data_IF_796394626959
#
_entry.id   IF_796394626959
#
_cell.length_a   1.000
_cell.length_b   1.000
_cell.length_c   1.000
_cell.angle_alpha   90.00
_cell.angle_beta   90.00
_cell.angle_gamma   90.00
#
_symmetry.space_group_name_H-M   'P 1'
#
loop_
_entity.id
_entity.type
_entity.pdbx_description
1 polymer ?
#
# COMPACT_ATOMS: atom_id res chain seq x y z
N UNK A 1 -4.98 23.64 2.99
CA UNK A 1 -5.11 22.29 2.99
C UNK A 1 -4.00 21.40 2.00
N UNK A 2 -3.04 20.50 2.18
CA UNK A 2 -2.43 19.67 0.97
C UNK A 2 -3.15 19.15 0.58
N UNK A 3 -3.34 18.73 -0.70
CA UNK A 3 -4.37 17.64 -1.09
C UNK A 3 -3.91 16.43 -0.82
N UNK A 4 -4.93 15.33 -0.22
CA UNK A 4 -4.77 13.95 0.32
C UNK A 4 -3.66 13.35 -0.42
N UNK A 5 -4.15 13.18 -1.42
CA UNK A 5 -3.55 12.17 -2.26
C UNK A 5 -2.07 12.95 -2.64
N UNK A 6 -1.40 13.90 -2.29
CA UNK A 6 -0.12 14.17 -2.52
C UNK A 6 0.28 14.15 -0.94
N UNK A 7 -0.15 13.76 -0.02
CA UNK A 7 -0.05 13.04 1.44
C UNK A 7 0.36 12.19 1.19
N UNK A 8 -0.52 11.29 0.81
CA UNK A 8 -0.16 9.36 0.77
C UNK A 8 0.66 9.26 -0.08
N UNK A 9 1.01 9.96 -1.73
CA UNK A 9 2.43 9.81 -1.84
C UNK A 9 3.60 10.11 -1.64
N UNK A 10 3.98 11.20 -0.68
CA UNK A 10 5.10 11.26 0.17
C UNK A 10 5.20 10.47 1.51
N UNK A 11 4.04 9.73 1.62
CA UNK A 11 4.28 9.18 3.23
C UNK A 11 4.46 7.74 2.46
N UNK A 12 4.21 7.31 1.35
CA UNK A 12 4.37 6.08 0.94
C UNK A 12 5.64 5.89 -0.01
N UNK A 13 6.20 6.88 0.11
CA UNK A 13 7.73 6.94 -0.46
C UNK A 13 8.48 6.95 0.54
N UNK A 14 7.98 7.19 1.93
CA UNK A 14 8.90 6.85 3.15
C UNK A 14 8.60 5.86 3.60
N UNK A 15 8.17 4.98 2.98
CA UNK A 15 7.81 3.03 3.10
C UNK A 15 6.89 2.90 4.24
N UNK A 16 5.79 3.74 4.55
CA UNK A 16 4.63 3.73 5.69
C UNK A 16 3.83 2.94 5.06
N UNK A 17 3.32 1.95 5.84
CA UNK A 17 2.12 1.43 5.32
C UNK A 17 0.61 1.88 5.18
N UNK A 18 -0.33 1.26 4.02
CA UNK A 18 -1.52 2.00 4.30
C UNK A 18 -1.84 2.40 5.54
N UNK A 19 -2.28 1.22 6.32
CA UNK A 19 -2.29 1.65 7.76
C UNK A 19 -1.89 3.03 8.04
N UNK A 20 -0.83 2.88 8.22
CA UNK A 20 0.10 4.50 9.06
C UNK A 20 -0.26 5.07 8.59
N UNK A 21 -0.50 5.40 6.75
CA UNK A 21 -1.12 6.15 6.08
C UNK A 21 -2.84 6.93 6.65
N UNK A 22 -3.37 5.78 6.69
CA UNK A 22 -4.75 6.28 7.33
C UNK A 22 -4.80 6.76 8.51
N UNK A 23 -3.77 6.28 9.16
CA UNK A 23 -3.74 6.83 10.97
C UNK A 23 -3.33 8.15 10.56
N UNK A 24 -2.17 8.66 9.77
CA UNK A 24 -2.04 9.67 10.08
C UNK A 24 -3.06 10.82 9.21
N UNK A 25 -3.34 10.41 8.04
CA UNK A 25 -4.50 10.99 7.30
C UNK A 25 -5.94 11.31 8.34
N UNK A 26 -6.13 10.47 9.42
CA UNK A 26 -7.18 10.91 10.63
C UNK A 26 -6.72 11.81 11.66
N UNK A 27 -5.28 11.59 12.15
CA UNK A 27 -4.38 12.59 13.14
C UNK A 27 -4.66 14.12 12.21
N UNK A 28 -4.70 14.42 10.98
CA UNK A 28 -4.64 15.38 10.23
C UNK A 28 -5.80 16.15 10.26
N UNK A 29 -7.17 15.23 10.67
CA UNK A 29 -8.17 15.34 10.71
C UNK A 29 -9.51 15.32 9.28
N UNK A 30 -9.11 14.01 8.51
CA UNK A 30 -9.30 13.98 7.12
C UNK A 30 -10.49 13.27 7.45
N UNK A 31 -11.48 13.50 6.58
CA UNK A 31 -12.66 12.58 6.62
C UNK A 31 -12.66 11.21 6.11
N UNK A 32 -13.36 10.47 6.60
CA UNK A 32 -13.17 9.19 6.01
C UNK A 32 -13.32 8.53 4.87
N UNK A 33 -14.76 9.31 4.46
CA UNK A 33 -14.89 9.20 2.99
C UNK A 33 -13.48 9.47 1.79
N UNK A 34 -13.69 11.01 2.08
CA UNK A 34 -12.41 11.51 1.47
C UNK A 34 -11.05 10.23 1.64
N UNK A 35 -10.75 10.16 2.68
CA UNK A 35 -9.16 8.86 2.67
C UNK A 35 -9.73 7.97 1.97
N UNK A 36 -10.81 7.13 1.84
CA UNK A 36 -11.15 6.04 0.90
C UNK A 36 -11.05 6.54 -0.24
N UNK A 37 -11.95 7.91 -1.00
CA UNK A 37 -11.84 7.82 -2.02
C UNK A 37 -10.14 8.15 -2.69
N UNK A 38 -9.47 8.97 -1.93
CA UNK A 38 -8.13 8.78 -2.46
C UNK A 38 -7.40 8.05 -2.62
N UNK A 39 -7.22 6.77 -1.74
CA UNK A 39 -6.59 5.67 -1.72
C UNK A 39 -6.98 4.55 -2.48
N UNK A 40 -8.06 4.74 -2.97
CA UNK A 40 -8.94 4.16 -4.29
C UNK A 40 -8.09 4.82 -5.74
N UNK A 41 -8.67 5.78 -5.27
CA UNK A 41 -7.96 6.76 -6.89
C UNK A 41 -6.33 6.47 -6.76
N UNK A 42 -5.53 6.28 -6.31
CA UNK A 42 -4.13 6.04 -6.06
C UNK A 42 -3.71 4.52 -6.10
N UNK A 43 -4.88 3.30 -6.45
CA UNK A 43 -4.98 2.06 -7.04
C UNK A 43 -4.63 1.24 -5.44
N UNK A 44 -5.35 1.88 -4.28
CA UNK A 44 -4.74 0.88 -3.25
C UNK A 44 -5.87 0.05 -3.10
N UNK A 45 -5.67 -1.40 -2.58
CA UNK A 45 -7.09 -1.81 -1.89
C UNK A 45 -7.86 -1.70 -0.72
N UNK A 46 -8.71 -1.20 -0.62
CA UNK A 46 -9.88 -0.49 0.36
C UNK A 46 -10.75 -1.36 0.74
N UNK A 47 -11.23 -1.92 2.06
CA UNK A 47 -12.21 -2.49 2.43
C UNK A 47 -12.59 -1.90 3.07
N UNK A 48 -14.19 -1.19 3.52
CA UNK A 48 -15.03 -1.08 5.06
C UNK A 48 -15.41 -2.06 5.43
N UNK A 49 -15.47 -2.65 6.64
CA UNK A 49 -16.25 -3.35 7.27
C UNK A 49 -16.65 -2.87 8.94
N UNK A 50 -17.77 -2.63 8.40
CA UNK A 50 -18.45 -1.52 9.41
C UNK A 50 -18.01 -0.32 10.11
N UNK A 51 -17.40 -0.48 11.10
CA UNK A 51 -16.60 0.86 11.82
C UNK A 51 -15.30 0.83 11.35
N UNK A 52 -14.50 -0.61 10.83
CA UNK A 52 -13.09 -0.53 10.51
C UNK A 52 -12.97 -0.32 8.77
N UNK A 53 -11.54 0.19 8.46
CA UNK A 53 -10.83 -0.25 7.01
C UNK A 53 -9.53 -0.55 7.32
N UNK A 54 -10.20 -1.49 6.13
CA UNK A 54 -8.43 -2.02 5.69
C UNK A 54 -8.25 -1.34 4.37
N UNK A 55 -6.75 -1.37 4.64
CA UNK A 55 -6.37 -0.97 3.20
C UNK A 55 -4.56 -2.13 3.09
N UNK A 56 -4.30 -1.94 1.55
CA UNK A 56 -3.26 -2.79 1.19
C UNK A 56 -2.14 -2.12 2.18
N UNK A 57 -1.34 -2.49 2.03
CA UNK A 57 -0.06 -1.85 2.46
C UNK A 57 0.99 -0.92 1.62
N UNK A 58 0.76 -0.91 0.45
CA UNK A 58 1.26 -0.49 -0.97
C UNK A 58 -0.10 -0.38 -2.30
N UNK A 59 0.16 0.46 -3.15
CA UNK A 59 -0.64 0.48 -3.98
C UNK A 59 -1.11 -1.09 -5.36
N UNK A 60 -1.76 -1.47 -5.24
CA UNK A 60 -1.60 -2.67 -5.88
C UNK A 60 -0.77 -3.59 -6.87
N UNK A 61 -0.34 -2.27 -8.16
CA UNK A 61 0.77 -2.86 -8.78
C UNK A 61 1.78 -3.19 -8.30
N UNK A 62 2.44 -2.61 -7.20
CA UNK A 62 3.71 -2.17 -6.24
C UNK A 62 3.86 -3.73 -6.14
N UNK A 63 2.50 -3.83 -5.11
CA UNK A 63 2.51 -5.09 -4.40
C UNK A 63 2.73 -6.47 -5.23
N UNK A 64 2.02 -6.69 -6.61
CA UNK A 64 2.52 -7.41 -7.49
C UNK A 64 3.72 -7.36 -7.86
N UNK A 65 4.75 -5.75 -8.34
CA UNK A 65 5.65 -6.69 -8.68
C UNK A 65 6.58 -6.85 -7.60
N UNK A 66 6.08 -6.54 -6.62
CA UNK A 66 7.25 -7.18 -5.12
C UNK A 66 6.43 -8.64 -5.34
N UNK A 67 5.29 -8.90 -5.31
CA UNK A 67 5.36 -10.72 -5.73
C UNK A 67 6.21 -11.34 -6.72
N UNK A 68 6.19 -10.72 -7.77
CA UNK A 68 6.58 -10.98 -8.53
C UNK A 68 8.29 -10.99 -8.83
N UNK A 69 8.99 -9.93 -8.13
CA UNK A 69 10.51 -10.36 -8.02
C UNK A 69 10.75 -11.46 -6.89
N UNK A 70 10.06 -11.53 -5.84
CA UNK A 70 10.55 -12.35 -5.15
C UNK A 70 10.06 -13.69 -5.41
N UNK A 71 8.97 -13.95 -6.45
CA UNK A 71 9.04 -15.39 -7.30
C UNK A 71 10.11 -15.82 -7.88
N UNK A 72 10.43 -14.55 -9.12
CA UNK A 72 12.03 -14.52 -9.78
C UNK A 72 13.30 -14.71 -8.98
N UNK A 73 13.20 -14.12 -7.73
CA UNK A 73 14.51 -14.32 -6.62
C UNK A 73 14.75 -15.61 -6.32
N UNK A 74 13.17 -16.33 -5.87
CA UNK A 74 13.45 -17.22 -5.21
C UNK A 74 13.45 -18.29 -6.18
N UNK A 75 13.10 -18.55 -7.63
CA UNK A 75 12.87 -19.41 -8.60
C UNK A 75 14.50 -19.48 -9.38
N UNK A 76 15.48 -18.66 -9.46
CA UNK A 76 16.85 -18.44 -9.18
C UNK A 76 17.17 -18.82 -8.80
N UNK A 77 17.31 -18.47 -7.26
CA UNK A 77 17.79 -19.47 -5.98
C UNK A 77 17.80 -20.98 -5.55
N UNK A 78 16.73 -21.94 -6.39
CA UNK A 78 16.21 -23.03 -6.76
C UNK A 78 17.37 -23.17 -7.97
N UNK A 79 17.76 -23.01 -8.64
CA UNK A 79 18.67 -23.19 -9.54
C UNK A 79 19.86 -23.69 -9.00
N UNK A 80 20.41 -22.85 -8.17
CA UNK A 80 21.75 -23.18 -7.32
C UNK A 80 21.84 -24.30 -6.53
N UNK A 81 20.48 -24.27 -5.66
CA UNK A 81 20.50 -26.06 -4.77
C UNK A 81 20.23 -27.41 -5.80
N UNK A 82 20.01 -27.31 -7.01
CA UNK A 82 20.70 -28.51 -7.74
C UNK A 82 21.61 -28.72 -8.52
N UNK A 83 21.86 -27.91 -8.25
CA UNK A 83 23.65 -27.71 -9.48
C UNK A 83 25.19 -28.40 -8.26
N UNK A 84 24.62 -28.80 -7.63
CA UNK A 84 25.40 -29.90 -5.98
C UNK A 84 25.50 -31.23 -5.96
#
# INVERSE_FOLDING_TARGET
MEPIRKVIVRLNAEFFSGERILQHLYAKGYTRRACVEALRELNYAVKSVGRGIYVSSAPIEEEKRREEYIKHYFSSLNFYSWAK
#
